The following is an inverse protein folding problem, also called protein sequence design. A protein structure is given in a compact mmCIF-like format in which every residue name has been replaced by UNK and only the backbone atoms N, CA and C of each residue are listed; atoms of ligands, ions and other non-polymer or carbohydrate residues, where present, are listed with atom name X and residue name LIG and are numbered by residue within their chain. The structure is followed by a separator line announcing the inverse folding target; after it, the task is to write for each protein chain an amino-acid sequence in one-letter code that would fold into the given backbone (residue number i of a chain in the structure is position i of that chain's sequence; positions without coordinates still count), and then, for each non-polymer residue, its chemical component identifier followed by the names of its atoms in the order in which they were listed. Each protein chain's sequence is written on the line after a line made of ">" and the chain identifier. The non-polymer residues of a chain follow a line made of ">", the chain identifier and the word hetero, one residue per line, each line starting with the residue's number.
data_IF_477284321685
#
_entry.id   IF_477284321685
#
_cell.length_a   1.000
_cell.length_b   1.000
_cell.length_c   1.000
_cell.angle_alpha   90.00
_cell.angle_beta   90.00
_cell.angle_gamma   90.00
#
_symmetry.space_group_name_H-M   'P 1'
#
loop_
_entity.id
_entity.type
_entity.pdbx_description
1 polymer ?
#
# COMPACT_ATOMS: atom_id res chain seq x y z
N UNK A 1 8.05 24.00 10.46
CA UNK A 1 7.53 22.59 9.99
C UNK A 1 6.50 22.21 9.04
N UNK A 2 6.99 21.85 7.83
CA UNK A 2 6.18 21.22 6.82
C UNK A 2 5.25 20.09 7.34
N UNK A 3 3.92 20.26 7.86
CA UNK A 3 3.48 19.43 7.99
C UNK A 3 3.10 18.54 6.83
N UNK A 4 3.92 17.29 6.50
CA UNK A 4 3.77 15.99 5.43
C UNK A 4 1.62 16.22 5.05
N UNK A 5 1.51 17.20 3.89
CA UNK A 5 0.41 17.13 3.29
C UNK A 5 -0.55 15.72 3.29
N UNK A 6 -1.29 15.63 3.91
CA UNK A 6 -2.49 14.52 3.41
C UNK A 6 -2.28 14.44 2.11
N UNK A 7 -2.28 13.08 1.72
CA UNK A 7 -2.63 13.15 -0.13
C UNK A 7 -3.75 12.78 0.00
N UNK A 8 -4.78 13.61 -0.74
CA UNK A 8 -6.04 13.56 -1.24
C UNK A 8 -6.39 12.00 -1.01
N UNK A 9 -5.92 11.08 -1.88
CA UNK A 9 -6.11 10.28 -2.34
C UNK A 9 -5.87 9.20 -0.97
N UNK A 10 -5.46 9.31 -0.15
CA UNK A 10 -5.28 8.70 1.09
C UNK A 10 -6.71 9.04 2.23
N UNK A 11 -7.44 10.40 1.80
CA UNK A 11 -8.64 10.85 2.19
C UNK A 11 -10.01 10.18 1.54
N UNK A 12 -9.79 9.91 0.72
CA UNK A 12 -10.98 9.43 -0.44
C UNK A 12 -11.30 7.96 -0.76
N UNK A 13 -9.80 7.25 0.07
CA UNK A 13 -10.30 5.76 -0.16
C UNK A 13 -10.10 5.58 1.51
N UNK A 14 -10.09 6.53 2.42
CA UNK A 14 -10.42 6.33 3.74
C UNK A 14 -9.20 5.60 4.21
N UNK A 15 -8.23 5.97 4.08
CA UNK A 15 -6.88 5.19 4.66
C UNK A 15 -6.71 5.41 6.30
N UNK A 16 -6.52 4.24 6.91
CA UNK A 16 -7.38 3.97 8.48
C UNK A 16 -6.22 2.90 9.01
N UNK A 17 -6.08 2.77 9.65
CA UNK A 17 -5.38 1.55 10.90
C UNK A 17 -6.09 0.30 10.22
N UNK A 18 -5.59 -0.10 10.01
CA UNK A 18 -5.89 -2.02 9.64
C UNK A 18 -6.48 -2.83 10.67
N UNK A 19 -7.09 -4.02 10.39
CA UNK A 19 -6.94 -5.11 11.11
C UNK A 19 -6.40 -6.18 11.23
N UNK A 20 -6.56 -6.72 12.55
CA UNK A 20 -5.43 -7.74 12.51
C UNK A 20 -5.34 -9.18 11.54
N UNK A 21 -6.48 -9.20 10.70
CA UNK A 21 -6.99 -10.37 9.42
C UNK A 21 -6.97 -9.51 8.33
N UNK A 22 -6.52 -7.81 7.88
CA UNK A 22 -6.72 -6.98 7.11
C UNK A 22 -5.93 -6.08 6.91
N UNK A 23 -4.74 -5.77 6.50
CA UNK A 23 -4.06 -4.88 6.72
C UNK A 23 -3.06 -4.56 4.87
N UNK A 24 -2.66 -3.78 4.49
CA UNK A 24 -1.84 -3.46 3.23
C UNK A 24 -1.20 -4.49 3.13
N UNK A 25 -0.28 -4.56 4.40
CA UNK A 25 0.58 -5.86 4.15
C UNK A 25 0.20 -7.25 3.66
N UNK A 26 -0.80 -7.58 3.66
CA UNK A 26 -1.73 -8.49 2.94
C UNK A 26 -2.42 -8.14 1.38
N UNK A 27 -2.06 -7.35 0.88
CA UNK A 27 -3.28 -6.46 0.34
C UNK A 27 -2.29 -6.96 -1.60
N UNK A 28 -3.08 -7.14 -2.59
CA UNK A 28 -2.32 -7.75 -3.63
C UNK A 28 -2.10 -6.30 -4.33
N UNK A 29 -2.50 -5.60 -3.72
CA UNK A 29 -1.89 -4.07 -4.28
C UNK A 29 -0.31 -3.31 -3.37
N UNK A 30 -0.12 -4.13 -2.65
CA UNK A 30 1.21 -3.55 -1.56
C UNK A 30 2.45 -3.94 -2.41
N UNK A 31 3.08 -3.00 -2.97
CA UNK A 31 5.07 -2.89 -2.70
C UNK A 31 5.78 -2.93 -1.85
N UNK A 32 6.34 -3.91 -1.36
CA UNK A 32 7.22 -3.74 -0.14
C UNK A 32 8.38 -3.10 -0.83
N UNK A 33 9.13 -2.10 0.25
CA UNK A 33 10.29 -1.46 0.65
C UNK A 33 11.46 -2.02 -0.81
N UNK A 34 11.33 -3.73 -0.55
CA UNK A 34 12.21 -4.32 -1.32
C UNK A 34 12.57 -4.56 -2.72
N UNK A 35 11.12 -4.18 -2.99
CA UNK A 35 10.70 -4.63 -4.63
C UNK A 35 10.61 -3.30 -5.25
N UNK A 36 11.79 -3.50 -6.56
CA UNK A 36 11.99 -2.16 -7.69
C UNK A 36 10.67 -2.50 -8.67
N UNK A 37 9.52 -1.79 -8.95
CA UNK A 37 9.28 -1.52 -10.26
C UNK A 37 9.65 -1.31 -11.28
N UNK A 38 10.86 -0.51 -11.03
CA UNK A 38 11.24 0.33 -12.06
C UNK A 38 12.90 0.45 -11.88
N UNK A 39 13.59 -0.38 -11.28
CA UNK A 39 14.92 -0.47 -11.40
C UNK A 39 15.66 0.28 -10.12
N UNK A 40 14.51 1.05 -9.87
CA UNK A 40 14.95 1.84 -7.95
C UNK A 40 14.51 1.28 -6.61
N UNK A 41 15.44 1.01 -6.00
CA UNK A 41 15.16 0.24 -4.64
C UNK A 41 14.77 2.04 -3.95
N UNK A 42 13.25 1.46 -3.72
CA UNK A 42 12.54 2.09 -2.54
C UNK A 42 12.62 2.13 -0.76
N UNK A 43 13.07 3.24 -0.38
CA UNK A 43 13.11 3.03 1.41
C UNK A 43 11.98 3.12 2.03
N UNK A 44 10.69 2.42 1.40
CA UNK A 44 9.65 2.21 2.10
C UNK A 44 8.57 1.91 0.91
N UNK A 45 7.39 1.10 1.66
CA UNK A 45 6.19 0.22 0.89
C UNK A 45 5.44 1.45 0.77
N UNK A 46 4.91 0.89 -0.84
CA UNK A 46 3.83 1.50 -1.74
C UNK A 46 2.82 0.98 -2.05
N UNK A 47 1.81 1.50 -2.60
CA UNK A 47 0.54 0.94 -2.97
C UNK A 47 0.25 1.21 -4.50
N UNK A 48 -0.27 0.40 -5.17
CA UNK A 48 0.07 0.91 -6.80
C UNK A 48 -1.12 1.75 -7.05
N UNK A 49 -2.26 1.63 -6.32
CA UNK A 49 -3.66 2.36 -6.14
C UNK A 49 -3.38 3.80 -5.45
N UNK A 50 -2.61 4.23 -4.75
CA UNK A 50 -2.09 4.73 -3.27
C UNK A 50 -1.08 6.08 -4.47
N UNK A 51 -0.43 5.13 -5.47
CA UNK A 51 0.56 6.21 -6.39
C UNK A 51 1.95 5.09 -6.05
N UNK A 52 2.80 4.91 -6.82
CA UNK A 52 3.92 5.17 -6.97
C UNK A 52 4.94 5.70 -8.03
N UNK A 53 4.43 7.20 -8.44
CA UNK A 53 4.82 7.68 -8.81
C UNK A 53 5.87 8.16 -8.56
N UNK A 54 7.39 8.37 -9.12
CA UNK A 54 8.92 9.05 -8.63
C UNK A 54 8.87 10.47 -8.25
N UNK A 55 9.04 10.89 -7.20
CA UNK A 55 9.95 11.94 -6.46
C UNK A 55 9.05 12.52 -5.18
N UNK A 56 7.53 11.41 -5.34
CA UNK A 56 6.83 12.39 -4.01
C UNK A 56 6.95 10.68 -2.91
N UNK A 57 6.58 11.60 -1.56
CA UNK A 57 6.18 10.57 -0.36
C UNK A 57 5.08 10.11 -0.60
N UNK A 58 4.76 9.12 -1.50
CA UNK A 58 3.59 8.14 -0.85
C UNK A 58 3.48 6.92 -0.41
N UNK A 59 4.20 7.16 0.63
CA UNK A 59 4.73 6.21 2.00
C UNK A 59 3.39 5.67 2.49
N UNK A 60 3.32 4.16 2.67
CA UNK A 60 2.03 3.59 2.92
C UNK A 60 2.63 2.80 4.06
N UNK A 61 1.64 2.65 5.58
CA UNK A 61 1.85 1.83 6.77
C UNK A 61 1.46 0.60 6.20
N UNK A 62 1.98 -0.57 6.31
CA UNK A 62 2.12 -2.20 6.37
C UNK A 62 0.84 -2.36 6.77
N UNK A 63 0.69 -1.66 8.22
CA UNK A 63 -0.49 -2.24 8.95
C UNK A 63 -2.14 -1.21 8.88
N UNK A 64 -1.81 -0.87 7.91
CA UNK A 64 -3.18 0.83 7.97
C UNK A 64 -4.10 -0.31 6.34
N UNK A 65 -5.20 0.13 6.22
CA UNK A 65 -5.95 -0.36 5.24
C UNK A 65 -7.03 0.63 4.36
N UNK A 66 -6.96 0.81 3.35
CA UNK A 66 -7.79 1.54 2.45
C UNK A 66 -9.16 0.85 1.94
N UNK A 67 -10.18 1.75 1.51
CA UNK A 67 -11.47 0.76 0.80
C UNK A 67 -11.22 0.34 -0.40
N UNK A 68 -9.95 0.44 -1.04
CA UNK A 68 -9.39 -0.63 -2.37
C UNK A 68 -8.82 -1.80 -1.92
N UNK A 69 -8.88 -2.35 -0.14
CA UNK A 69 -7.76 -4.04 -0.09
C UNK A 69 -8.80 -4.85 -0.64
N UNK A 70 -7.81 -5.87 -1.66
CA UNK A 70 -7.83 -6.57 -2.17
C UNK A 70 -7.03 -7.64 -1.78
N UNK A 71 -7.57 -8.97 -1.61
CA UNK A 71 -6.65 -10.10 -0.99
C UNK A 71 -6.86 -11.37 -2.20
N UNK A 72 -7.53 -11.37 -2.93
CA UNK A 72 -8.13 -12.23 -3.90
C UNK A 72 -7.03 -13.23 -4.48
N UNK A 73 -5.83 -12.52 -4.95
CA UNK A 73 -4.87 -13.46 -5.18
C UNK A 73 -3.89 -14.32 -4.29
N UNK A 74 -3.80 -13.47 -2.79
CA UNK A 74 -3.32 -14.18 -1.94
C UNK A 74 -4.19 -15.22 -1.98
N UNK A 75 -5.64 -15.12 -1.37
CA UNK A 75 -6.71 -15.90 -1.16
C UNK A 75 -6.56 -17.58 -2.04
N UNK A 76 -6.35 -16.78 -3.22
CA UNK A 76 -6.37 -18.43 -4.53
C UNK A 76 -4.96 -18.77 -4.30
N UNK A 77 -4.11 -18.70 -4.04
CA UNK A 77 -2.75 -18.97 -3.57
C UNK A 77 -2.78 -19.97 -2.21
N UNK A 78 -3.48 -19.74 -1.28
CA UNK A 78 -3.66 -20.55 0.20
C UNK A 78 -4.42 -21.53 -0.53
N UNK A 79 -5.32 -21.57 -0.74
CA UNK A 79 -6.34 -22.55 -1.45
C UNK A 79 -5.86 -23.88 -2.46
N UNK A 80 -4.81 -23.31 -3.37
CA UNK A 80 -4.55 -24.00 -4.05
C UNK A 80 -4.49 -23.91 -5.53
N UNK A 81 -5.40 -22.71 -5.99
CA UNK A 81 -6.03 -22.86 -7.43
C UNK A 81 -4.97 -21.47 -8.52
#
# INVERSE_FOLDING_TARGET
>A
MMSIRRLKIKDELHYRRGYTHASCGGCDHYVPDSLCADGELWDAPRCRIIGVKRGRLFRINDNNICDRYDNTENIKRCRGW
#
